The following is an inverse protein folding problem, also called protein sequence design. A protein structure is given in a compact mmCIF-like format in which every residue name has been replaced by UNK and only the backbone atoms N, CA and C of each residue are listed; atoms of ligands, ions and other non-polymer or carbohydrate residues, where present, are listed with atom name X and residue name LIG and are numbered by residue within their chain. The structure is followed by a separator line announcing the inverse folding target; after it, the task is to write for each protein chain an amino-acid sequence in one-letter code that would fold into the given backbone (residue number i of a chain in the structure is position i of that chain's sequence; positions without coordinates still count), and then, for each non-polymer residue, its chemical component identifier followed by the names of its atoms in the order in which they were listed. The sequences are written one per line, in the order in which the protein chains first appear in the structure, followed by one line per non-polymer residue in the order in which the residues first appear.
data_IF_780632551638
#
_entry.id   IF_780632551638
#
_cell.length_a   1.000
_cell.length_b   1.000
_cell.length_c   1.000
_cell.angle_alpha   90.00
_cell.angle_beta   90.00
_cell.angle_gamma   90.00
#
_symmetry.space_group_name_H-M   'P 1'
#
loop_
_entity.id
_entity.type
_entity.pdbx_description
1 polymer ?
#
# COMPACT_ATOMS: atom_id res chain seq x y z
N UNK A 1 22.68 30.56 9.47
CA UNK A 1 22.27 29.23 8.66
C UNK A 1 21.13 29.17 8.49
N UNK A 2 20.52 29.08 7.49
CA UNK A 2 18.89 29.05 7.75
C UNK A 2 18.83 27.89 6.02
N UNK A 3 18.31 26.45 6.78
CA UNK A 3 18.26 25.84 5.83
C UNK A 3 16.83 25.51 5.92
N UNK A 4 15.93 26.09 5.59
CA UNK A 4 14.37 26.24 4.83
C UNK A 4 14.04 25.39 3.99
N UNK A 5 14.41 24.52 3.11
CA UNK A 5 13.61 23.79 2.18
C UNK A 5 12.89 22.87 2.49
N UNK A 6 11.96 22.96 3.12
CA UNK A 6 10.92 21.75 3.07
C UNK A 6 10.31 21.94 1.61
N UNK A 7 11.07 20.40 1.21
CA UNK A 7 10.98 19.83 -0.28
C UNK A 7 9.02 19.79 -0.73
N UNK A 8 8.91 20.75 -2.10
CA UNK A 8 7.78 20.36 -2.97
C UNK A 8 7.67 19.07 -3.07
N UNK A 9 6.82 18.21 -2.31
CA UNK A 9 6.48 16.74 -2.40
C UNK A 9 5.74 16.72 -3.95
N UNK A 10 6.42 16.08 -5.04
CA UNK A 10 5.57 15.79 -6.09
C UNK A 10 4.59 14.43 -5.90
N UNK A 11 3.30 14.32 -5.66
CA UNK A 11 2.80 13.24 -5.71
C UNK A 11 3.17 12.42 -6.98
N UNK A 12 3.14 12.95 -8.28
CA UNK A 12 2.92 12.23 -8.91
C UNK A 12 4.37 11.74 -9.39
N UNK A 13 5.36 12.29 -8.97
CA UNK A 13 6.94 11.55 -9.59
C UNK A 13 7.10 10.34 -8.09
N UNK A 14 6.52 10.93 -7.10
CA UNK A 14 6.69 9.63 -6.06
C UNK A 14 6.04 8.42 -6.48
N UNK A 15 4.80 8.33 -7.05
CA UNK A 15 3.59 7.52 -7.37
C UNK A 15 4.82 6.69 -8.14
N UNK A 16 5.42 7.85 -9.50
CA UNK A 16 6.32 6.87 -10.64
C UNK A 16 7.52 6.17 -10.07
N UNK A 17 7.92 6.47 -9.01
CA UNK A 17 8.80 5.50 -8.08
C UNK A 17 8.47 4.50 -7.00
N UNK A 18 7.27 4.15 -7.22
CA UNK A 18 6.91 2.85 -6.07
C UNK A 18 6.28 3.51 -4.96
N UNK A 19 6.91 4.65 -4.45
CA UNK A 19 6.28 5.54 -3.28
C UNK A 19 5.21 5.59 -2.69
N UNK A 20 4.69 5.13 -2.02
CA UNK A 20 3.46 4.92 -1.45
C UNK A 20 3.42 6.55 -1.03
N UNK A 21 2.67 7.06 -1.62
CA UNK A 21 2.33 8.46 -0.99
C UNK A 21 0.90 8.69 -0.81
N UNK A 22 -0.06 7.92 0.37
CA UNK A 22 -1.26 8.09 1.25
C UNK A 22 -2.25 8.93 0.86
N UNK A 23 -3.38 8.42 -0.33
CA UNK A 23 -4.70 8.81 -0.23
C UNK A 23 -5.41 7.81 0.56
N UNK A 24 -5.03 6.97 1.31
CA UNK A 24 -6.02 5.43 1.93
C UNK A 24 -5.07 4.79 2.90
N UNK A 25 -5.47 4.10 3.38
CA UNK A 25 -4.98 3.45 4.88
C UNK A 25 -4.37 1.95 4.08
N UNK A 26 -3.65 0.93 4.57
CA UNK A 26 -2.93 -0.21 4.19
C UNK A 26 -3.91 -1.02 4.54
N UNK A 27 -3.83 -1.80 3.36
CA UNK A 27 -5.15 -2.81 3.37
C UNK A 27 -5.14 -4.13 3.94
N UNK A 28 -5.83 -4.76 4.96
CA UNK A 28 -5.58 -6.21 5.59
C UNK A 28 -6.77 -7.17 4.55
N UNK A 29 -6.83 -7.86 3.73
CA UNK A 29 -7.54 -9.13 3.33
C UNK A 29 -8.24 -9.60 4.49
N UNK A 30 -9.80 -9.38 4.62
CA UNK A 30 -10.55 -10.50 5.82
C UNK A 30 -11.06 -11.61 5.29
N UNK A 31 -10.43 -11.95 4.12
CA UNK A 31 -10.94 -13.51 3.59
C UNK A 31 -9.51 -14.63 3.47
N UNK A 32 -8.17 -13.74 3.24
CA UNK A 32 -7.32 -14.53 3.47
C UNK A 32 -6.11 -13.99 4.35
N UNK A 33 -4.57 -13.96 4.15
CA UNK A 33 -3.34 -13.55 4.84
C UNK A 33 -2.38 -12.47 4.08
N UNK A 34 -3.30 -12.00 3.22
CA UNK A 34 -2.80 -11.13 2.11
C UNK A 34 -2.64 -9.54 3.22
N UNK A 35 -1.97 -8.83 3.56
CA UNK A 35 -1.83 -7.80 3.83
C UNK A 35 -0.85 -6.59 3.05
N UNK A 36 -0.87 -5.08 3.00
CA UNK A 36 -0.44 -4.51 2.58
C UNK A 36 0.65 -3.74 3.75
N UNK A 37 1.93 -3.11 3.40
CA UNK A 37 2.75 -2.48 4.37
C UNK A 37 3.41 -1.44 3.81
N UNK A 38 4.57 -0.99 4.42
CA UNK A 38 5.04 0.18 3.93
C UNK A 38 6.77 -0.39 3.84
N UNK A 39 7.49 -0.79 3.20
CA UNK A 39 9.11 -0.78 3.61
C UNK A 39 9.94 0.36 3.58
N UNK A 40 10.60 -0.09 4.64
CA UNK A 40 11.98 1.05 5.08
C UNK A 40 11.92 2.35 3.76
N UNK A 41 11.84 1.89 2.15
CA UNK A 41 12.67 3.27 1.53
C UNK A 41 11.46 3.79 1.06
N UNK A 42 10.26 3.51 1.54
CA UNK A 42 8.44 4.22 1.65
C UNK A 42 7.80 3.63 0.43
N UNK A 43 8.07 2.39 -0.21
CA UNK A 43 7.39 1.61 -0.97
C UNK A 43 6.27 0.89 -0.31
N UNK A 44 5.52 0.75 -1.08
CA UNK A 44 4.49 -0.10 -1.02
C UNK A 44 4.64 -1.80 -1.07
N UNK A 45 4.59 -2.33 -0.61
CA UNK A 45 4.56 -3.73 -0.13
C UNK A 45 3.65 -4.71 0.01
N UNK A 46 3.42 -6.17 -0.47
CA UNK A 46 2.68 -6.80 0.02
C UNK A 46 2.67 -8.26 0.34
N UNK A 47 2.27 -8.64 1.69
CA UNK A 47 3.13 -10.24 2.36
C UNK A 47 2.16 -11.26 2.81
N UNK A 48 1.99 -12.24 2.79
CA UNK A 48 1.33 -12.75 3.50
C UNK A 48 1.59 -13.11 5.20
N UNK A 49 0.74 -12.73 6.20
CA UNK A 49 1.28 -12.48 7.41
C UNK A 49 1.21 -13.97 7.76
N UNK A 50 0.99 -14.76 7.52
CA UNK A 50 1.00 -16.03 8.61
C UNK A 50 2.15 -17.01 7.52
N UNK A 51 2.92 -16.21 6.91
CA UNK A 51 4.18 -16.81 6.32
C UNK A 51 5.67 -16.31 6.52
N UNK A 52 6.58 -17.22 6.71
CA UNK A 52 8.10 -17.03 7.44
C UNK A 52 8.75 -15.80 6.09
N UNK A 53 8.11 -15.47 5.18
CA UNK A 53 8.39 -14.86 4.09
C UNK A 53 7.98 -13.28 4.17
N UNK A 54 8.14 -12.59 4.96
CA UNK A 54 8.01 -11.27 4.88
C UNK A 54 8.75 -10.35 3.62
N UNK A 55 8.98 -10.71 2.49
CA UNK A 55 9.49 -10.11 1.49
C UNK A 55 8.34 -9.44 0.56
N UNK A 56 7.67 -8.45 -0.51
CA UNK A 56 7.15 -8.55 -1.27
C UNK A 56 6.49 -8.86 -1.95
N UNK A 57 5.56 -9.94 -2.48
CA UNK A 57 4.66 -10.72 -3.04
C UNK A 57 5.07 -10.44 -4.45
N UNK A 58 4.81 -9.08 -4.44
CA UNK A 58 4.29 -8.06 -5.39
C UNK A 58 2.74 -8.14 -6.17
N UNK A 59 2.08 -8.87 -5.11
CA UNK A 59 0.60 -8.86 -5.49
C UNK A 59 0.75 -7.48 -4.85
N UNK A 60 -0.94 -6.86 -6.14
CA UNK A 60 -1.83 -5.14 -5.34
C UNK A 60 -3.39 -5.79 -5.42
N UNK A 61 -3.72 -5.58 -4.16
CA UNK A 61 -5.14 -5.22 -3.99
C UNK A 61 -5.67 -4.14 -5.60
N UNK A 62 -6.94 -4.98 -6.22
CA UNK A 62 -7.14 -4.64 -7.20
C UNK A 62 -8.05 -3.26 -6.80
N UNK A 63 -7.95 -1.79 -7.13
CA UNK A 63 -9.14 -0.59 -7.13
C UNK A 63 -10.38 -1.11 -7.76
N UNK A 64 -11.48 -1.18 -7.28
CA UNK A 64 -12.42 -1.43 -7.80
C UNK A 64 -13.28 0.07 -8.05
N UNK A 65 -13.53 0.67 -7.06
CA UNK A 65 -13.66 2.16 -6.73
C UNK A 65 -12.95 2.86 -6.11
N UNK A 66 -13.12 4.41 -5.60
CA UNK A 66 -12.98 4.83 -4.59
C UNK A 66 -12.41 4.37 -2.97
N UNK A 67 -13.26 3.32 -2.56
CA UNK A 67 -13.16 2.86 -1.50
C UNK A 67 -13.28 1.66 -1.40
N UNK A 68 -13.15 0.55 -2.31
CA UNK A 68 -13.14 -0.99 -3.26
C UNK A 68 -12.39 -1.09 -2.92
N UNK A 69 -11.66 -2.05 -2.87
CA UNK A 69 -10.27 -3.29 -3.34
C UNK A 69 -10.51 -4.11 -3.56
N UNK A 70 -9.89 -5.58 -4.32
CA UNK A 70 -10.16 -6.67 -4.72
C UNK A 70 -8.70 -7.44 -4.07
N UNK A 71 -9.21 -8.52 -3.08
CA UNK A 71 -7.88 -9.06 -2.66
C UNK A 71 -7.70 -9.74 -4.42
N UNK A 72 -6.06 -9.74 -4.09
CA UNK A 72 -5.91 -10.34 -6.29
C UNK A 72 -5.33 -12.52 -5.48
N UNK A 73 -5.82 -12.48 -4.38
CA UNK A 73 -6.01 -13.66 -3.90
C UNK A 73 -6.90 -14.91 -3.72
N UNK A 74 -7.82 -14.07 -3.20
CA UNK A 74 -9.22 -14.84 -2.51
C UNK A 74 -10.06 -14.15 -3.04
N UNK A 75 -10.18 -13.24 -4.08
CA UNK A 75 -11.55 -12.35 -4.69
C UNK A 75 -11.86 -11.53 -3.33
N UNK A 76 -11.80 -11.39 -2.27
CA UNK A 76 -12.47 -10.75 -1.43
C UNK A 76 -12.92 -9.83 -1.71
N UNK A 77 -13.45 -9.02 -1.20
CA UNK A 77 -14.39 -7.35 -1.52
C UNK A 77 -13.95 -6.71 0.11
N UNK A 78 -12.97 -6.28 0.23
CA UNK A 78 -12.67 -4.91 1.56
C UNK A 78 -12.89 -3.25 1.38
N UNK A 79 -13.60 -2.31 2.12
CA UNK A 79 -13.08 -0.98 2.30
C UNK A 79 -11.95 -0.56 2.38
N UNK A 80 -11.27 0.01 1.86
CA UNK A 80 -10.28 1.32 2.37
C UNK A 80 -10.89 1.70 3.60
N UNK A 81 -10.13 1.35 5.07
CA UNK A 81 -10.73 1.72 6.15
C UNK A 81 -10.04 3.19 6.32
N UNK A 82 -10.60 4.14 7.01
CA UNK A 82 -10.07 5.62 7.73
C UNK A 82 -10.35 5.84 8.52
N UNK A 83 -9.53 5.82 9.14
CA UNK A 83 -9.22 5.85 10.77
C UNK A 83 -9.25 7.52 10.69
#
# INVERSE_FOLDING_TARGET
MIVKNYYHFNIKQAKSLGIFVNDRELLECTGCDLVEDVAFDGSLMTYHRDSDDMSDSGLRFEEMDEEKYRCPVCGTVSKAQFL
#
